data_IF_448147055720
#
_entry.id   IF_448147055720
#
_cell.length_a   1.000
_cell.length_b   1.000
_cell.length_c   1.000
_cell.angle_alpha   90.00
_cell.angle_beta   90.00
_cell.angle_gamma   90.00
#
_symmetry.space_group_name_H-M   'P 1'
#
loop_
_entity.id
_entity.type
_entity.pdbx_description
1 polymer ?
#
# COMPACT_ATOMS: atom_id res chain seq x y z
N UNK A 1 -15.66 -5.16 -0.92
CA UNK A 1 -13.57 -4.41 -0.84
C UNK A 1 -13.46 -4.73 0.23
N UNK A 2 -12.40 -5.85 0.06
CA UNK A 2 -11.53 -5.86 1.50
C UNK A 2 -10.32 -5.06 1.18
N UNK A 3 -10.27 -4.19 1.89
CA UNK A 3 -9.08 -2.90 1.82
C UNK A 3 -8.21 -3.50 3.01
N UNK A 4 -7.46 -4.33 3.03
CA UNK A 4 -6.59 -5.03 4.56
C UNK A 4 -6.22 -3.92 4.35
N UNK A 5 -6.00 -2.95 5.70
CA UNK A 5 -4.66 -2.02 5.36
C UNK A 5 -4.05 -3.00 6.80
N UNK A 6 -3.15 -2.42 6.44
CA UNK A 6 -1.34 -3.08 7.26
C UNK A 6 -1.80 -3.01 8.53
N UNK A 7 -2.89 -2.33 9.45
CA UNK A 7 -3.50 -2.37 10.89
C UNK A 7 -4.19 -3.93 11.12
N UNK A 8 -4.47 -4.25 9.94
CA UNK A 8 -5.56 -5.52 10.27
C UNK A 8 -4.46 -6.75 10.00
N UNK A 9 -2.93 -6.67 9.36
CA UNK A 9 -2.49 -7.73 9.01
C UNK A 9 -1.52 -7.51 10.32
N UNK A 10 -1.02 -6.28 11.18
CA UNK A 10 -0.15 -6.54 12.43
C UNK A 10 -1.09 -6.69 13.59
N UNK A 11 -0.52 -7.80 14.74
CA UNK A 11 -0.90 -7.97 16.14
C UNK A 11 -0.11 -7.19 16.69
N UNK A 12 -1.08 -6.57 18.00
CA UNK A 12 -0.39 -6.07 19.25
C UNK A 12 1.01 -6.08 19.14
N UNK A 13 1.60 -7.32 19.42
CA UNK A 13 2.79 -7.82 19.64
C UNK A 13 3.42 -7.65 18.31
N UNK A 14 3.51 -7.37 16.93
CA UNK A 14 4.10 -6.76 15.57
C UNK A 14 4.15 -5.08 15.56
N UNK A 15 3.05 -4.11 15.99
CA UNK A 15 3.48 -3.42 16.76
C UNK A 15 4.00 -2.84 17.51
N UNK A 16 4.50 -3.68 19.08
CA UNK A 16 5.37 -3.22 19.02
C UNK A 16 7.07 -3.26 19.25
N UNK A 17 7.13 -4.31 18.22
CA UNK A 17 8.33 -5.11 17.56
C UNK A 17 8.79 -3.51 16.68
N UNK A 18 7.45 -3.21 15.64
CA UNK A 18 8.23 -1.48 14.58
C UNK A 18 8.03 -1.06 15.64
N UNK A 19 7.62 -0.23 16.78
CA UNK A 19 7.90 0.72 17.73
C UNK A 19 9.21 0.73 18.25
N UNK A 20 9.51 -0.71 18.74
CA UNK A 20 11.02 -1.01 19.30
C UNK A 20 11.91 -0.68 17.95
N UNK A 21 12.05 -1.02 17.35
CA UNK A 21 12.74 -1.00 15.68
C UNK A 21 13.08 0.73 15.84
N UNK A 22 11.69 1.64 15.13
CA UNK A 22 11.92 2.72 15.24
C UNK A 22 12.34 3.90 16.16
N UNK A 23 12.26 2.63 17.30
CA UNK A 23 13.54 3.62 18.74
C UNK A 23 15.22 3.90 18.17
N UNK A 24 15.16 2.11 18.13
CA UNK A 24 16.85 1.89 17.30
C UNK A 24 17.32 2.33 16.10
N UNK A 25 16.10 2.67 15.44
CA UNK A 25 16.42 3.50 13.87
C UNK A 25 15.99 4.84 13.26
N UNK A 26 16.24 5.90 14.55
CA UNK A 26 15.30 6.64 13.94
C UNK A 26 15.41 6.99 12.59
N UNK A 27 16.62 7.49 11.90
CA UNK A 27 16.93 8.01 10.50
C UNK A 27 16.10 6.92 9.42
N UNK A 28 15.46 6.21 9.51
CA UNK A 28 14.56 5.30 8.95
C UNK A 28 12.75 5.61 9.39
N UNK A 29 12.55 6.33 10.52
CA UNK A 29 11.51 6.35 10.99
C UNK A 29 10.34 7.00 10.07
N UNK A 30 9.02 6.70 9.91
CA UNK A 30 8.11 7.92 9.00
C UNK A 30 7.15 7.73 9.76
N UNK A 31 6.41 9.15 9.57
CA UNK A 31 5.48 9.62 10.20
C UNK A 31 4.32 8.36 10.36
N UNK A 32 3.53 8.69 11.05
CA UNK A 32 2.26 7.83 11.36
C UNK A 32 1.11 8.04 10.27
N UNK A 33 1.16 9.41 9.76
CA UNK A 33 0.02 9.53 8.77
C UNK A 33 0.32 9.26 7.34
N UNK A 34 1.77 8.97 7.08
CA UNK A 34 2.27 8.60 6.23
C UNK A 34 2.40 7.13 6.15
N UNK A 35 2.55 6.08 7.00
CA UNK A 35 2.45 4.91 7.22
C UNK A 35 1.25 5.06 7.21
N UNK A 36 0.19 5.00 7.76
CA UNK A 36 -1.48 4.77 7.06
C UNK A 36 -1.78 5.13 6.16
N UNK A 37 -1.31 5.45 4.99
CA UNK A 37 -1.24 5.57 4.18
C UNK A 37 -0.72 4.74 2.72
N UNK A 38 0.34 4.03 2.93
CA UNK A 38 1.47 3.71 2.40
C UNK A 38 1.15 2.39 1.76
N UNK A 39 1.48 1.64 0.73
CA UNK A 39 1.01 1.09 -0.07
C UNK A 39 1.51 -0.77 0.38
N UNK A 40 1.28 -1.94 0.41
CA UNK A 40 1.40 -3.01 0.84
C UNK A 40 3.35 -3.18 0.51
N UNK A 41 3.49 -2.98 -0.80
CA UNK A 41 5.24 -2.97 -1.22
C UNK A 41 5.59 -1.83 -0.16
N UNK A 42 5.25 -0.71 -0.09
CA UNK A 42 6.08 0.15 0.66
C UNK A 42 6.18 0.13 2.05
N UNK A 43 5.57 -0.72 2.49
CA UNK A 43 5.89 -1.35 3.84
C UNK A 43 6.32 -2.48 4.13
N UNK A 44 6.61 -3.35 3.10
CA UNK A 44 7.41 -4.20 3.08
C UNK A 44 9.38 -3.85 3.03
N UNK A 45 9.25 -2.70 2.33
CA UNK A 45 10.59 -1.79 2.18
C UNK A 45 10.50 -1.81 3.72
N UNK A 46 10.15 -0.63 4.27
CA UNK A 46 10.15 -0.14 5.20
C UNK A 46 10.56 -1.08 6.54
N UNK A 47 9.71 -1.96 6.66
CA UNK A 47 10.10 -2.96 7.29
C UNK A 47 11.73 -4.20 7.64
N UNK A 48 11.98 -4.10 6.00
CA UNK A 48 13.36 -4.67 6.19
C UNK A 48 14.29 -3.56 6.58
N UNK A 49 13.81 -2.37 6.03
CA UNK A 49 14.61 -0.85 6.55
C UNK A 49 14.62 -1.12 8.04
N UNK A 50 13.92 -1.38 9.11
CA UNK A 50 13.88 -2.08 10.38
C UNK A 50 14.59 -2.98 10.79
N UNK A 51 14.88 -3.84 10.18
CA UNK A 51 15.55 -5.04 10.04
C UNK A 51 14.58 -6.45 11.13
N UNK A 52 13.40 -5.80 10.52
CA UNK A 52 12.13 -6.95 10.55
C UNK A 52 11.37 -7.72 9.44
N UNK A 53 12.51 -8.82 8.69
CA UNK A 53 12.16 -9.46 7.41
C UNK A 53 11.32 -10.29 7.27
N UNK A 54 10.85 -11.09 8.73
CA UNK A 54 9.38 -11.72 9.13
C UNK A 54 8.58 -10.67 8.72
N UNK A 55 8.32 -9.78 9.52
CA UNK A 55 7.07 -8.85 8.95
C UNK A 55 6.63 -8.23 7.23
N UNK A 56 8.33 -8.13 7.36
CA UNK A 56 8.26 -8.07 5.32
C UNK A 56 7.66 -8.74 4.68
N UNK A 57 7.85 -10.11 4.68
CA UNK A 57 7.43 -11.31 4.45
C UNK A 57 5.77 -11.64 4.02
N UNK A 58 5.85 -11.56 5.50
CA UNK A 58 4.11 -11.01 5.65
C UNK A 58 3.59 -10.48 5.26
N UNK A 59 3.52 -9.25 4.88
CA UNK A 59 2.96 -8.45 3.77
C UNK A 59 3.19 -8.43 2.61
N UNK A 60 4.30 -9.09 2.09
CA UNK A 60 3.79 -9.40 1.11
C UNK A 60 2.95 -11.32 0.80
N UNK A 61 3.02 -11.61 1.48
CA UNK A 61 2.36 -12.86 1.19
C UNK A 61 0.76 -12.94 1.54
N UNK A 62 0.01 -11.55 2.33
CA UNK A 62 -0.73 -11.24 2.66
C UNK A 62 -1.58 -9.95 2.28
N UNK A 63 -1.13 -9.25 1.72
CA UNK A 63 -1.54 -8.32 1.49
C UNK A 63 -1.78 -8.65 -0.43
N UNK A 64 -3.11 -8.05 -0.70
CA UNK A 64 -3.43 -8.42 -2.30
C UNK A 64 -1.99 -7.40 -3.08
N UNK A 65 -1.53 -7.90 -4.02
CA UNK A 65 -0.23 -7.23 -4.80
C UNK A 65 -1.16 -5.96 -5.48
N UNK A 66 -2.56 -5.83 -5.61
CA UNK A 66 -2.88 -5.02 -6.31
C UNK A 66 -3.41 -3.49 -5.30
N UNK A 67 -2.48 -2.75 -5.16
CA UNK A 67 -2.60 -1.31 -4.98
C UNK A 67 -2.36 -0.25 -5.97
N UNK A 68 -1.34 -1.12 -6.95
CA UNK A 68 -1.31 -0.27 -8.53
C UNK A 68 -2.29 -0.14 -9.14
N UNK A 69 -3.34 -1.27 -9.27
CA UNK A 69 -4.55 -1.22 -10.07
C UNK A 69 -5.49 -0.24 -9.93
N UNK A 70 -6.00 0.57 -8.79
CA UNK A 70 -6.71 1.12 -8.55
C UNK A 70 -6.96 2.55 -8.69
N UNK A 71 -5.61 2.91 -9.36
CA UNK A 71 -5.43 4.23 -10.05
C UNK A 71 -5.94 4.55 -11.27
N UNK A 72 -6.85 3.60 -11.71
CA UNK A 72 -7.88 3.91 -13.55
C UNK A 72 -8.68 5.11 -12.96
N UNK A 73 -8.58 6.13 -13.32
CA UNK A 73 -9.73 6.94 -12.92
C UNK A 73 -11.02 6.95 -14.01
N UNK A 74 -12.01 6.45 -14.00
CA UNK A 74 -13.27 6.36 -14.25
C UNK A 74 -13.87 6.96 -15.06
N UNK A 75 -13.15 7.57 -15.85
CA UNK A 75 -13.43 8.60 -17.25
C UNK A 75 -12.58 9.00 -18.12
N UNK A 76 -12.34 7.85 -18.72
CA UNK A 76 -11.80 7.83 -19.96
C UNK A 76 -12.47 6.69 -21.20
N UNK A 77 -13.71 6.42 -20.86
CA UNK A 77 -14.64 5.49 -21.76
C UNK A 77 -16.46 6.45 -22.03
N UNK A 78 -16.00 7.29 -22.47
CA UNK A 78 -17.73 8.05 -22.73
C UNK A 78 -17.35 9.29 -23.24
N UNK A 79 -16.51 9.72 -23.15
CA UNK A 79 -16.15 10.87 -24.69
C UNK A 79 -15.18 9.99 -26.23
N UNK A 80 -16.06 10.35 -27.17
CA UNK A 80 -15.64 10.02 -28.18
C UNK A 80 -15.87 8.48 -29.43
N UNK A 81 -17.21 7.93 -28.74
CA UNK A 81 -17.41 7.14 -30.29
C UNK A 81 -18.44 8.25 -31.41
N UNK A 82 -17.36 8.70 -32.74
CA UNK A 82 -17.28 9.45 -32.93
C UNK A 82 -18.30 8.82 -34.44
N UNK A 83 -20.10 9.31 -34.07
CA UNK A 83 -20.91 9.13 -35.50
C UNK A 83 -20.28 10.14 -36.66
N UNK A 84 -19.80 10.18 -37.46
CA UNK A 84 -19.59 10.22 -38.76
C UNK A 84 -21.04 9.74 -39.17
N UNK A 85 -22.18 10.30 -39.59
CA UNK A 85 -23.71 10.11 -40.25
C UNK A 85 -23.30 10.87 -41.74
N UNK A 86 -22.18 10.84 -42.21
CA UNK A 86 -21.87 11.60 -43.44
C UNK A 86 -23.42 11.49 -44.26
N UNK A 87 -23.79 12.54 -44.61
CA UNK A 87 -25.46 12.75 -45.53
C UNK A 87 -25.36 12.24 -47.10
N UNK A 88 -26.41 11.90 -47.35
CA UNK A 88 -26.83 11.81 -48.68
C UNK A 88 -28.08 11.81 -49.26
#
# INVERSE_FOLDING_TARGET
MFVTTPAEIFTAADRSRVAAAQRRRPEVRLDGDLCARMPAAAWAVYLEALDLPDLAQRVRTRLPLSYSDLADPPDARRAGSTRHRRAS
#
